data_IF_914290796059
#
_entry.id   IF_914290796059
#
_cell.length_a   1.000
_cell.length_b   1.000
_cell.length_c   1.000
_cell.angle_alpha   90.00
_cell.angle_beta   90.00
_cell.angle_gamma   90.00
#
_symmetry.space_group_name_H-M   'P 1'
#
loop_
_entity.id
_entity.type
_entity.pdbx_description
1 polymer ?
#
# COMPACT_ATOMS: atom_id res chain seq x y z
N UNK A 1 -12.68 6.10 -11.02
CA UNK A 1 -12.28 5.53 -11.84
C UNK A 1 -12.94 4.52 -12.70
N UNK A 2 -12.53 4.46 -13.74
CA UNK A 2 -13.55 4.00 -15.28
C UNK A 2 -12.44 2.94 -15.85
N UNK A 3 -12.55 1.63 -15.03
CA UNK A 3 -11.69 0.80 -16.00
C UNK A 3 -12.01 -0.13 -16.90
N UNK A 4 -11.55 -0.36 -17.95
CA UNK A 4 -12.00 -1.18 -18.68
C UNK A 4 -12.41 -2.95 -19.10
N UNK A 5 -11.08 -3.13 -19.01
CA UNK A 5 -11.01 -4.52 -18.56
C UNK A 5 -10.57 -4.98 -17.21
N UNK A 6 -9.66 -6.43 -16.97
CA UNK A 6 -9.39 -7.00 -15.60
C UNK A 6 -8.35 -6.29 -15.49
N UNK A 7 -7.28 -6.74 -16.56
CA UNK A 7 -6.01 -6.01 -17.20
C UNK A 7 -5.71 -4.71 -16.65
N UNK A 8 -6.51 -3.84 -16.39
CA UNK A 8 -6.21 -2.40 -15.94
C UNK A 8 -6.26 -1.88 -14.40
N UNK A 9 -7.43 -2.95 -14.09
CA UNK A 9 -7.66 -2.75 -13.03
C UNK A 9 -6.26 -3.17 -11.66
N UNK A 10 -5.91 -4.26 -12.08
CA UNK A 10 -4.87 -5.14 -11.90
C UNK A 10 -3.38 -4.07 -11.64
N UNK A 11 -3.04 -3.63 -12.75
CA UNK A 11 -2.22 -2.96 -13.35
C UNK A 11 -1.93 -1.47 -12.39
N UNK A 12 -2.98 -1.06 -12.15
CA UNK A 12 -3.43 0.14 -11.74
C UNK A 12 -3.10 -0.36 -10.16
N UNK A 13 -3.70 -1.38 -9.50
CA UNK A 13 -3.87 -1.24 -8.25
C UNK A 13 -1.92 -2.16 -7.84
N UNK A 14 -1.21 -2.60 -8.81
CA UNK A 14 0.13 -3.24 -8.77
C UNK A 14 1.17 -1.93 -9.24
N UNK A 15 0.48 -0.76 -9.63
CA UNK A 15 1.12 0.38 -9.39
C UNK A 15 1.24 1.05 -8.13
N UNK A 16 0.05 1.13 -7.59
CA UNK A 16 -0.33 1.36 -6.33
C UNK A 16 0.69 0.97 -5.19
N UNK A 17 0.57 -0.52 -4.93
CA UNK A 17 1.69 -0.94 -4.21
C UNK A 17 3.02 -0.67 -4.43
N UNK A 18 3.55 -0.47 -5.61
CA UNK A 18 4.75 -0.65 -6.03
C UNK A 18 5.22 0.81 -5.21
N UNK A 19 4.41 1.93 -5.89
CA UNK A 19 4.36 3.10 -5.22
C UNK A 19 4.41 3.27 -3.77
N UNK A 20 3.65 2.61 -3.19
CA UNK A 20 3.50 2.36 -1.40
C UNK A 20 5.10 1.87 -1.03
N UNK A 21 5.41 0.78 -1.59
CA UNK A 21 6.66 -0.20 -1.24
C UNK A 21 7.83 0.71 -1.76
N UNK A 22 7.78 1.42 -2.27
CA UNK A 22 8.86 2.88 -2.42
C UNK A 22 8.99 3.48 -1.60
N UNK A 23 7.86 4.65 -1.18
CA UNK A 23 7.52 5.35 -0.81
C UNK A 23 7.66 4.68 1.10
N UNK A 24 7.99 3.89 1.55
CA UNK A 24 8.39 3.59 2.75
C UNK A 24 9.27 3.46 2.73
N UNK A 25 10.14 2.60 1.80
CA UNK A 25 11.30 2.32 1.72
C UNK A 25 12.48 3.37 1.74
N UNK A 26 11.82 4.42 0.82
CA UNK A 26 12.59 5.74 1.05
C UNK A 26 12.74 6.25 2.58
N UNK A 27 11.25 6.33 3.36
CA UNK A 27 11.12 6.60 4.61
C UNK A 27 12.13 5.97 5.47
N UNK A 28 11.73 4.71 5.54
CA UNK A 28 13.12 3.91 6.20
C UNK A 28 14.05 4.75 6.34
N UNK A 29 14.84 4.63 5.19
CA UNK A 29 16.44 4.83 4.68
C UNK A 29 16.70 6.76 5.86
N UNK A 30 15.47 7.36 5.37
CA UNK A 30 15.62 8.51 6.26
C UNK A 30 15.62 8.37 7.88
N UNK A 31 14.99 7.09 8.30
CA UNK A 31 14.83 7.57 9.90
C UNK A 31 16.35 7.11 10.66
N UNK A 32 16.20 8.34 11.31
CA UNK A 32 17.52 8.15 12.64
C UNK A 32 17.21 7.06 13.75
N UNK A 33 16.14 6.96 13.69
CA UNK A 33 15.81 6.16 15.32
C UNK A 33 15.22 4.55 14.49
N UNK A 34 15.81 3.59 14.88
CA UNK A 34 15.66 1.87 14.59
C UNK A 34 13.94 1.45 14.96
N UNK A 35 13.49 1.85 15.78
CA UNK A 35 12.67 1.55 15.99
C UNK A 35 11.10 2.11 14.97
N UNK A 36 11.67 2.99 14.46
CA UNK A 36 10.95 3.74 13.20
C UNK A 36 11.02 3.61 12.43
N UNK A 37 12.57 3.34 11.95
CA UNK A 37 12.51 2.39 10.74
C UNK A 37 12.28 0.99 10.43
N UNK A 38 12.26 0.25 11.63
CA UNK A 38 11.40 -0.76 11.50
C UNK A 38 10.36 -1.06 10.96
N UNK A 39 9.25 0.03 11.33
CA UNK A 39 8.24 -0.03 11.02
C UNK A 39 7.76 0.38 9.30
N UNK A 40 8.60 1.40 9.12
CA UNK A 40 8.55 1.51 7.38
C UNK A 40 9.23 -0.08 6.66
N UNK A 41 10.20 -0.71 7.14
CA UNK A 41 10.41 -1.94 5.86
C UNK A 41 9.80 -3.16 6.50
N UNK A 42 8.81 -3.37 7.63
CA UNK A 42 8.22 -3.86 7.37
C UNK A 42 6.92 -3.87 6.54
N UNK A 43 6.30 -2.34 6.99
CA UNK A 43 5.52 -1.96 5.63
C UNK A 43 5.86 -2.28 4.17
N UNK A 44 6.96 -1.30 3.91
CA UNK A 44 7.47 -1.79 2.93
C UNK A 44 7.92 -3.22 1.90
N UNK A 45 7.76 -3.90 2.95
CA UNK A 45 8.17 -6.02 2.71
C UNK A 45 6.32 -5.96 2.79
N UNK A 46 5.61 -5.34 3.24
CA UNK A 46 3.95 -5.92 2.94
C UNK A 46 3.27 -5.46 1.79
N UNK A 47 3.63 -4.30 1.25
CA UNK A 47 3.54 -3.58 0.08
C UNK A 47 3.92 -4.90 -0.96
N UNK A 48 5.28 -4.98 -0.89
CA UNK A 48 5.73 -5.45 -2.09
C UNK A 48 5.12 -7.31 -2.46
N UNK A 49 4.85 -7.95 -1.25
CA UNK A 49 3.78 -9.10 -0.86
C UNK A 49 2.31 -8.77 -1.77
N UNK A 50 1.71 -7.32 -1.60
CA UNK A 50 0.58 -7.42 -2.31
C UNK A 50 0.39 -7.23 -3.90
N UNK A 51 1.98 -6.53 -3.78
CA UNK A 51 2.57 -6.26 -5.02
C UNK A 51 2.74 -7.42 -6.34
N UNK A 52 3.07 -8.59 -5.69
CA UNK A 52 3.13 -9.81 -6.36
C UNK A 52 2.27 -11.14 -5.82
N UNK A 53 1.27 -10.99 -4.88
CA UNK A 53 -0.05 -11.15 -5.02
C UNK A 53 -1.03 -10.83 -6.43
N UNK A 54 -0.54 -9.74 -6.55
CA UNK A 54 -1.39 -8.75 -7.84
C UNK A 54 -0.78 -9.05 -9.23
N UNK A 55 0.50 -8.93 -9.28
CA UNK A 55 1.54 -9.75 -10.50
C UNK A 55 0.50 -10.95 -10.99
N UNK A 56 0.87 -12.44 -9.96
CA UNK A 56 0.42 -13.35 -9.59
C UNK A 56 -1.19 -13.82 -10.69
N UNK A 57 -1.69 -12.95 -10.23
CA UNK A 57 -3.50 -12.86 -10.36
C UNK A 57 -3.43 -12.93 -11.71
N UNK A 58 -2.64 -11.51 -11.99
CA UNK A 58 -2.37 -11.31 -13.57
C UNK A 58 -1.92 -12.56 -14.35
N UNK A 59 -0.57 -13.07 -14.33
CA UNK A 59 -0.26 -14.40 -15.16
C UNK A 59 -1.43 -15.30 -15.22
N UNK A 60 -2.24 -15.88 -13.46
CA UNK A 60 -3.21 -16.45 -14.11
C UNK A 60 -4.41 -16.30 -15.04
N UNK A 61 -4.41 -15.29 -15.42
CA UNK A 61 -5.56 -14.73 -16.36
C UNK A 61 -4.94 -15.06 -17.53
N UNK A 62 -4.03 -15.26 -17.76
CA UNK A 62 -3.31 -15.72 -19.25
C UNK A 62 -2.22 -14.39 -19.71
N UNK A 63 -2.38 -13.20 -18.93
CA UNK A 63 -1.80 -12.10 -19.42
C UNK A 63 -0.60 -12.23 -19.24
N UNK A 64 0.27 -11.78 -19.83
CA UNK A 64 1.53 -11.59 -19.38
C UNK A 64 2.09 -10.10 -19.40
N UNK A 65 2.07 -9.21 -18.52
CA UNK A 65 2.70 -7.64 -18.36
C UNK A 65 4.58 -7.89 -18.83
N UNK A 66 4.39 -7.70 -20.33
CA UNK A 66 5.99 -7.33 -20.60
C UNK A 66 6.78 -5.61 -20.01
N UNK A 67 7.40 -6.01 -19.46
CA UNK A 67 8.32 -4.73 -19.08
C UNK A 67 7.81 -3.39 -19.72
N UNK A 68 7.67 -3.29 -20.93
CA UNK A 68 7.09 -2.34 -21.94
C UNK A 68 5.58 -1.69 -21.43
N UNK A 69 4.88 -2.20 -21.69
CA UNK A 69 3.52 -1.92 -21.29
C UNK A 69 3.34 -1.55 -19.83
N UNK A 70 4.20 -1.32 -18.83
CA UNK A 70 4.50 -0.82 -17.43
C UNK A 70 4.33 0.39 -17.41
N UNK A 71 5.62 0.94 -18.66
CA UNK A 71 6.00 2.28 -18.68
C UNK A 71 4.78 3.67 -18.86
N UNK A 72 3.50 3.08 -19.62
CA UNK A 72 2.50 4.08 -19.77
C UNK A 72 1.41 4.11 -19.03
N UNK A 73 1.45 5.64 -17.88
CA UNK A 73 1.47 6.97 -17.73
C UNK A 73 2.00 7.38 -16.23
N UNK A 74 2.90 8.22 -16.57
CA UNK A 74 3.28 9.13 -15.78
C UNK A 74 2.22 9.81 -14.72
N UNK A 75 1.58 8.99 -13.66
CA UNK A 75 1.10 10.17 -12.49
C UNK A 75 2.02 9.82 -11.52
N UNK A 76 2.86 10.32 -10.92
CA UNK A 76 3.27 10.13 -9.73
C UNK A 76 2.30 10.53 -8.30
N UNK A 77 2.27 8.93 -8.37
CA UNK A 77 0.94 8.52 -7.16
C UNK A 77 1.31 9.95 -5.94
N UNK A 78 0.34 10.76 -5.80
CA UNK A 78 1.39 12.21 -4.84
C UNK A 78 2.47 11.36 -3.82
N UNK A 79 3.29 11.77 -4.41
CA UNK A 79 4.42 11.57 -3.90
C UNK A 79 4.69 12.54 -2.47
N UNK A 80 4.28 12.14 -1.26
CA UNK A 80 4.74 13.13 -0.43
C UNK A 80 6.00 13.44 -0.46
N UNK A 81 6.23 14.20 -0.34
CA UNK A 81 8.34 14.51 -1.16
C UNK A 81 8.68 14.33 0.65
N UNK A 82 9.34 13.44 0.47
CA UNK A 82 10.46 13.15 1.83
C UNK A 82 10.99 13.92 1.95
N UNK A 83 10.85 15.32 2.66
CA UNK A 83 11.54 15.59 2.84
C UNK A 83 12.10 16.20 4.58
N UNK A 84 12.77 17.34 4.90
CA UNK A 84 13.33 17.22 5.81
C UNK A 84 12.58 16.69 7.59
N UNK A 85 11.35 17.18 7.21
CA UNK A 85 10.58 16.92 8.51
C UNK A 85 10.07 15.55 8.62
N UNK A 86 10.39 14.75 7.47
CA UNK A 86 10.25 13.29 7.58
C UNK A 86 11.10 13.01 8.16
N UNK A 87 12.45 13.66 8.53
CA UNK A 87 13.68 12.76 8.93
C UNK A 87 13.68 13.26 10.69
N UNK A 88 12.84 13.98 11.19
CA UNK A 88 12.23 14.46 12.48
C UNK A 88 11.23 13.58 12.90
N UNK A 89 10.89 12.70 12.10
CA UNK A 89 9.30 12.18 12.25
C UNK A 89 9.45 11.32 13.81
N UNK A 90 8.99 11.46 14.66
CA UNK A 90 8.82 10.28 15.77
C UNK A 90 8.14 9.10 15.66
N UNK A 91 7.83 8.17 16.54
CA UNK A 91 7.85 6.70 16.48
C UNK A 91 5.95 7.05 16.35
N UNK A 92 5.34 7.90 17.17
CA UNK A 92 4.10 8.34 16.99
C UNK A 92 3.54 8.66 15.92
N UNK A 93 4.52 9.63 15.28
CA UNK A 93 4.12 10.30 13.99
C UNK A 93 3.84 9.15 12.95
N UNK A 94 4.98 8.24 13.34
CA UNK A 94 5.29 7.53 12.00
C UNK A 94 3.99 6.31 11.98
N UNK A 95 3.56 5.91 13.30
CA UNK A 95 2.32 4.78 13.56
C UNK A 95 1.15 5.76 12.88
N UNK A 96 0.93 7.11 13.26
CA UNK A 96 -0.24 8.28 12.40
C UNK A 96 0.21 8.21 11.07
N UNK A 97 1.51 8.14 10.60
CA UNK A 97 1.84 8.15 8.99
C UNK A 97 0.82 6.63 8.28
N UNK A 98 1.54 5.47 8.68
CA UNK A 98 1.13 4.34 8.70
C UNK A 98 -0.16 4.13 8.55
N UNK A 99 -0.92 4.30 9.71
CA UNK A 99 -2.58 4.42 9.98
C UNK A 99 -3.58 4.98 8.75
N UNK A 100 -3.23 6.38 8.43
CA UNK A 100 -3.97 7.01 7.22
C UNK A 100 -3.22 6.43 6.22
N UNK A 101 -1.89 5.86 5.83
CA UNK A 101 -1.78 5.18 4.19
C UNK A 101 -2.43 3.94 4.71
N UNK A 102 -2.63 2.84 5.79
CA UNK A 102 -3.54 1.54 5.20
C UNK A 102 -4.75 2.02 5.23
N UNK A 103 -5.47 2.82 6.02
CA UNK A 103 -7.08 3.05 5.95
C UNK A 103 -7.20 3.69 4.53
N UNK A 104 -5.93 4.14 3.77
CA UNK A 104 -6.47 4.71 2.21
C UNK A 104 -6.08 3.37 1.48
N UNK A 105 -4.95 2.48 1.55
CA UNK A 105 -5.11 1.58 1.00
C UNK A 105 -6.91 0.44 1.26
N UNK A 106 -6.84 0.61 2.32
CA UNK A 106 -8.46 -0.10 2.68
C UNK A 106 -9.87 0.04 1.89
N UNK A 107 -9.42 1.55 1.93
CA UNK A 107 -10.61 2.10 1.14
C UNK A 107 -10.22 1.81 -0.65
N UNK A 108 -9.42 2.11 -1.10
CA UNK A 108 -9.01 1.75 -2.48
C UNK A 108 -9.16 0.28 -2.71
N UNK A 109 -9.00 -0.43 -1.91
CA UNK A 109 -9.11 -2.16 -2.14
C UNK A 109 -10.87 -2.42 -2.23
N UNK A 110 -11.74 -1.56 -1.03
CA UNK A 110 -12.78 -1.64 -1.25
C UNK A 110 -13.76 -1.25 -1.93
N UNK A 111 -13.07 -0.23 -2.66
CA UNK A 111 -13.21 0.66 -4.13
C UNK A 111 -13.66 -0.51 -5.18
N UNK A 112 -11.75 -1.17 -5.27
CA UNK A 112 -12.02 -2.02 -6.23
C UNK A 112 -12.70 -3.25 -6.21
N UNK A 113 -12.94 -3.99 -5.13
CA UNK A 113 -13.63 -4.92 -5.02
C UNK A 113 -15.05 -4.36 -5.86
N UNK A 114 -15.77 -3.59 -5.38
CA UNK A 114 -16.97 -3.50 -5.39
C UNK A 114 -17.31 -2.96 -7.04
N UNK A 115 -16.28 -2.27 -7.49
CA UNK A 115 -16.20 -2.27 -9.25
C UNK A 115 -15.82 -3.38 -9.99
N UNK A 116 -15.28 -4.90 -9.12
CA UNK A 116 -15.04 -5.73 -10.21
C UNK A 116 -16.04 -6.85 -10.24
N UNK A 117 -16.04 -7.24 -11.46
CA UNK A 117 -16.57 -8.03 -12.32
C UNK A 117 -16.64 -8.91 -11.99
N UNK A 118 -15.65 -9.10 -12.29
CA UNK A 118 -14.74 -10.76 -11.70
C UNK A 118 -14.84 -11.21 -10.64
N UNK A 119 -15.66 -12.80 -10.23
CA UNK A 119 -15.67 -12.86 -8.77
C UNK A 119 -14.51 -13.17 -7.78
N UNK A 120 -13.46 -14.20 -8.82
CA UNK A 120 -12.14 -14.25 -8.16
C UNK A 120 -11.49 -12.72 -7.79
N UNK A 121 -11.28 -11.48 -8.71
CA UNK A 121 -11.19 -10.09 -8.23
C UNK A 121 -11.31 -9.64 -7.08
N UNK A 122 -12.75 -9.90 -7.29
CA UNK A 122 -13.73 -9.18 -6.20
C UNK A 122 -12.92 -10.25 -4.45
N UNK A 123 -12.91 -11.15 -4.97
CA UNK A 123 -12.09 -12.11 -3.41
C UNK A 123 -11.15 -11.83 -3.19
N UNK A 124 -10.19 -11.39 -4.44
CA UNK A 124 -8.13 -11.17 -3.89
C UNK A 124 -8.92 -9.45 -3.33
N UNK A 125 -9.43 -8.46 -4.06
CA UNK A 125 -9.43 -6.91 -3.11
C UNK A 125 -10.11 -7.40 -2.08
N UNK A 126 -11.16 -8.00 -1.69
CA UNK A 126 -11.64 -8.72 0.06
C UNK A 126 -10.70 -9.29 0.89
N UNK A 127 -9.78 -9.94 0.42
CA UNK A 127 -8.66 -10.15 1.07
C UNK A 127 -7.62 -9.15 1.39
N UNK A 128 -7.57 -8.49 0.65
CA UNK A 128 -5.96 -7.15 0.62
C UNK A 128 -6.72 -6.07 1.32
N UNK A 129 -7.93 -5.54 1.23
CA UNK A 129 -8.61 -4.87 2.31
C UNK A 129 -8.94 -5.56 3.30
N UNK A 130 -8.75 -6.80 3.84
CA UNK A 130 -8.60 -7.18 5.34
C UNK A 130 -7.82 -7.44 6.01
N UNK A 131 -6.74 -7.35 4.96
CA UNK A 131 -5.37 -7.34 5.11
C UNK A 131 -4.82 -5.91 5.96
N UNK A 132 -4.97 -4.56 5.16
CA UNK A 132 -4.78 -3.46 5.45
C UNK A 132 -5.89 -2.72 6.87
N UNK A 133 -6.74 -3.81 6.81
CA UNK A 133 -7.79 -3.05 8.27
C UNK A 133 -6.85 -4.14 9.83
N UNK A 134 -6.20 -5.32 9.18
CA UNK A 134 -5.24 -5.52 10.25
C UNK A 134 -4.70 -5.11 10.22
N UNK A 135 -4.09 -4.60 9.38
CA UNK A 135 -2.50 -3.30 9.76
C UNK A 135 -2.72 -2.20 10.61
N UNK A 136 -4.13 -1.81 10.67
CA UNK A 136 -4.82 -0.57 10.74
C UNK A 136 -5.02 -0.74 12.19
N UNK A 137 -6.04 -1.95 12.55
CA UNK A 137 -6.04 -2.01 14.00
C UNK A 137 -4.92 -2.39 14.44
N UNK A 138 -3.94 -3.42 14.30
CA UNK A 138 -2.49 -3.55 14.82
C UNK A 138 -1.90 -1.49 15.01
N UNK A 139 -1.88 -1.09 14.32
CA UNK A 139 -0.99 0.12 14.70
C UNK A 139 -2.02 1.43 15.49
N UNK A 140 -2.85 0.62 15.42
CA UNK A 140 -3.87 1.85 16.43
C UNK A 140 -3.88 1.60 17.83
N UNK A 141 -3.76 0.03 17.90
CA UNK A 141 -3.76 -0.72 19.15
C UNK A 141 -2.64 -0.16 19.96
N UNK A 142 -1.38 -0.11 18.78
CA UNK A 142 0.22 0.03 19.08
C UNK A 142 0.45 1.89 19.30
N UNK A 143 -0.27 2.66 18.99
CA UNK A 143 -0.62 3.89 19.09
C UNK A 143 -1.03 4.53 20.20
N UNK A 144 -2.58 3.34 20.35
CA UNK A 144 -3.15 3.59 21.90
C UNK A 144 -2.12 3.42 23.51
N UNK A 145 -1.75 2.26 23.06
CA UNK A 145 -0.86 1.78 24.40
C UNK A 145 0.84 2.86 24.89
N UNK A 146 1.00 3.50 23.84
CA UNK A 146 2.11 4.45 23.79
C UNK A 146 0.97 5.93 24.10
N UNK A 147 0.13 6.37 23.72
CA UNK A 147 -0.63 7.38 24.00
C UNK A 147 -1.24 7.56 25.08
N UNK A 148 -1.32 7.88 26.58
CA UNK A 148 -2.02 7.70 27.71
C UNK A 148 -3.41 8.48 26.84
N UNK A 149 -4.50 7.62 26.85
CA UNK A 149 -5.59 8.33 26.65
C UNK A 149 -5.89 9.10 28.59
N UNK A 150 -6.23 10.50 27.78
CA UNK A 150 -6.48 11.53 28.86
C UNK A 150 -7.96 11.44 29.25
#
# INVERSE_FOLDING_TARGET
MDFKTVKDVLEFAIRKEDAAAQFYRDLAALMKDSTTRIIFEVLGRNEMQHKSNLEFELIKQGQVVTEEEFRVTDEPASYIEVDEEARSMTYTDALQLAIRKEQAAFQLFAELMVQAKDPQLRKMFFELAQEEMRHVLQFENEYNNIVPKK
#
